data_IF_147722460984
#
_entry.id   IF_147722460984
#
_cell.length_a   1.000
_cell.length_b   1.000
_cell.length_c   1.000
_cell.angle_alpha   90.00
_cell.angle_beta   90.00
_cell.angle_gamma   90.00
#
_symmetry.space_group_name_H-M   'P 1'
#
loop_
_entity.id
_entity.type
_entity.pdbx_description
1 polymer ?
#
# COMPACT_ATOMS: atom_id res chain seq x y z
N UNK A 1 9.62 20.07 11.83
CA UNK A 1 9.94 19.00 12.20
C UNK A 1 9.61 18.30 10.87
N UNK A 2 10.27 19.21 9.76
CA UNK A 2 9.34 18.84 8.42
C UNK A 2 9.91 18.70 6.98
N UNK A 3 11.66 19.01 6.97
CA UNK A 3 12.44 19.13 6.09
C UNK A 3 13.29 17.34 6.11
N UNK A 4 13.95 16.81 6.57
CA UNK A 4 14.61 15.79 6.67
C UNK A 4 13.36 14.43 6.98
N UNK A 5 12.88 14.26 6.91
CA UNK A 5 11.97 13.27 7.00
C UNK A 5 11.28 13.16 5.64
N UNK A 6 11.25 13.93 4.79
CA UNK A 6 10.55 14.15 3.54
C UNK A 6 12.22 13.12 2.64
N UNK A 7 13.31 13.80 3.16
CA UNK A 7 14.45 13.42 1.96
C UNK A 7 14.74 12.39 2.20
N UNK A 8 14.66 12.04 3.99
CA UNK A 8 14.83 10.36 3.99
C UNK A 8 13.95 9.16 3.46
N UNK A 9 12.20 9.67 3.43
CA UNK A 9 11.13 9.26 2.70
C UNK A 9 11.86 8.90 1.30
N UNK A 10 12.09 10.39 0.49
CA UNK A 10 13.01 10.05 -0.73
C UNK A 10 13.81 9.20 -0.98
N UNK A 11 14.68 9.04 -0.78
CA UNK A 11 16.29 8.26 -0.20
C UNK A 11 15.75 7.08 -0.12
N UNK A 12 14.84 6.73 0.33
CA UNK A 12 14.72 5.21 0.72
C UNK A 12 13.94 4.39 -0.52
N UNK A 13 12.87 5.53 -1.10
CA UNK A 13 12.31 5.31 -2.36
C UNK A 13 13.17 4.95 -3.13
N UNK A 14 14.31 5.57 -4.01
CA UNK A 14 14.70 5.81 -5.03
C UNK A 14 16.03 4.45 -4.81
N UNK A 15 16.22 3.53 -3.32
CA UNK A 15 16.72 2.76 -3.04
C UNK A 15 16.04 0.98 -3.60
N UNK A 16 14.62 1.47 -2.88
CA UNK A 16 13.79 0.42 -2.98
C UNK A 16 12.72 0.35 -3.52
N UNK A 17 12.73 1.05 -5.07
CA UNK A 17 11.12 1.32 -5.80
C UNK A 17 10.42 0.50 -6.06
N UNK A 18 10.75 -1.07 -5.33
CA UNK A 18 8.92 -1.68 -5.00
C UNK A 18 8.67 -1.36 -3.90
N UNK A 19 8.94 -0.42 -2.44
CA UNK A 19 8.56 -0.06 -1.94
C UNK A 19 7.08 0.94 -1.80
N UNK A 20 5.89 -0.09 -1.59
CA UNK A 20 4.75 1.26 -1.35
C UNK A 20 4.45 1.68 0.26
N UNK A 21 3.84 2.82 -0.23
CA UNK A 21 3.98 4.18 1.52
C UNK A 21 3.69 3.19 2.41
N UNK A 22 2.91 1.97 3.07
CA UNK A 22 3.06 1.19 3.86
C UNK A 22 4.88 0.92 4.18
N UNK A 23 4.92 0.23 3.59
CA UNK A 23 7.08 -0.05 3.76
C UNK A 23 7.51 0.44 4.07
N UNK A 24 7.44 1.34 3.35
CA UNK A 24 8.01 2.84 4.05
C UNK A 24 7.75 3.34 5.27
N UNK A 25 6.72 3.81 5.54
CA UNK A 25 6.26 3.83 6.95
C UNK A 25 7.33 2.92 7.66
N UNK A 26 6.71 1.77 7.51
CA UNK A 26 6.80 0.14 8.67
C UNK A 26 8.87 0.94 8.87
N UNK A 27 9.34 0.89 7.69
CA UNK A 27 10.77 1.13 7.68
C UNK A 27 11.14 2.52 8.77
N UNK A 28 10.50 3.46 8.14
CA UNK A 28 10.55 4.88 8.78
C UNK A 28 10.62 5.02 10.53
N UNK A 29 9.41 4.07 10.57
CA UNK A 29 9.28 4.10 12.38
C UNK A 29 10.35 3.13 13.19
N UNK A 30 10.65 1.95 12.32
CA UNK A 30 11.73 1.62 12.71
C UNK A 30 13.22 1.94 12.48
N UNK A 31 13.39 3.04 12.14
CA UNK A 31 14.78 3.78 12.17
C UNK A 31 14.37 4.98 13.24
N UNK A 32 13.44 4.82 13.99
CA UNK A 32 13.17 6.14 15.01
C UNK A 32 12.09 7.15 14.84
N UNK A 33 11.35 7.21 13.18
CA UNK A 33 10.86 8.47 13.00
C UNK A 33 9.31 7.72 13.34
N UNK A 34 8.69 9.07 13.92
CA UNK A 34 7.35 9.25 14.32
C UNK A 34 6.58 9.53 12.98
N UNK A 35 6.39 8.59 11.96
CA UNK A 35 5.47 9.39 10.99
C UNK A 35 3.90 8.84 11.00
N UNK A 36 3.23 9.37 10.16
CA UNK A 36 1.80 8.91 9.67
C UNK A 36 2.06 8.18 8.58
N UNK A 37 1.70 6.91 8.14
CA UNK A 37 1.21 6.61 6.87
C UNK A 37 0.19 7.09 6.07
N UNK A 38 -0.35 8.29 6.57
CA UNK A 38 -1.21 9.22 5.60
C UNK A 38 -0.27 10.24 5.03
N UNK A 39 0.59 10.88 5.71
CA UNK A 39 1.29 11.63 5.39
C UNK A 39 2.73 11.17 4.08
N UNK A 40 2.68 9.84 4.76
CA UNK A 40 3.87 9.47 3.08
C UNK A 40 3.11 8.70 2.46
N UNK A 41 2.33 8.87 2.14
CA UNK A 41 0.84 8.15 0.96
C UNK A 41 0.63 9.69 0.47
N UNK A 42 0.74 10.75 1.17
CA UNK A 42 0.20 12.03 0.10
C UNK A 42 1.51 12.64 0.25
N UNK A 43 2.50 12.45 0.60
CA UNK A 43 4.25 12.81 -0.38
C UNK A 43 4.54 11.50 -1.27
N UNK A 44 4.08 10.65 -1.70
CA UNK A 44 4.44 10.08 -2.54
C UNK A 44 2.79 10.24 -3.83
N UNK A 45 2.07 10.60 -3.47
CA UNK A 45 1.05 11.02 -4.10
C UNK A 45 1.47 12.23 -5.00
N UNK A 46 1.48 13.54 -4.61
CA UNK A 46 2.28 15.10 -4.58
C UNK A 46 3.39 15.09 -5.09
N UNK A 47 4.73 13.90 -5.08
CA UNK A 47 5.54 13.83 -5.89
C UNK A 47 5.39 13.22 -7.47
N UNK A 48 4.17 12.34 -7.69
CA UNK A 48 4.01 11.41 -8.45
C UNK A 48 4.81 10.17 -8.79
N UNK A 49 4.97 9.65 -7.40
CA UNK A 49 5.91 8.29 -7.38
C UNK A 49 4.69 7.24 -6.88
N UNK A 50 4.40 6.53 -7.78
CA UNK A 50 3.75 5.69 -7.33
C UNK A 50 4.53 3.99 -7.45
N UNK A 51 4.46 3.46 -6.60
CA UNK A 51 5.70 2.02 -5.88
C UNK A 51 4.92 0.68 -7.50
N UNK A 52 5.82 0.54 -7.85
CA UNK A 52 6.15 -1.00 -9.00
C UNK A 52 5.77 -2.13 -7.78
N UNK A 53 4.26 -2.44 -7.37
CA UNK A 53 3.80 -3.24 -6.91
C UNK A 53 2.63 -4.27 -7.43
N UNK A 54 2.43 -5.23 -7.36
CA UNK A 54 1.42 -5.52 -7.74
C UNK A 54 0.32 -5.73 -6.66
N UNK A 55 -0.70 -5.16 -7.20
CA UNK A 55 -2.02 -5.07 -6.29
C UNK A 55 -1.98 -6.07 -6.10
N UNK A 56 -2.34 -6.21 -4.34
CA UNK A 56 -3.43 -7.50 -4.30
C UNK A 56 -3.80 -8.27 -5.38
N UNK A 57 -3.64 -9.90 -5.36
CA UNK A 57 -4.75 -10.26 -6.57
C UNK A 57 -5.84 -10.62 -5.96
N UNK A 58 -6.98 -9.69 -6.08
CA UNK A 58 -8.47 -10.10 -5.14
C UNK A 58 -9.04 -10.70 -6.49
N UNK A 59 -8.56 -11.02 -8.04
CA UNK A 59 -9.75 -11.75 -8.55
C UNK A 59 -9.00 -12.89 -8.18
N UNK A 60 -7.88 -13.40 -8.19
CA UNK A 60 -7.62 -14.43 -7.91
C UNK A 60 -8.59 -15.49 -6.76
N UNK A 61 -9.91 -15.84 -6.77
CA UNK A 61 -10.36 -16.93 -5.84
C UNK A 61 -9.35 -17.76 -5.07
N UNK A 62 -9.70 -17.76 -3.44
CA UNK A 62 -8.69 -19.17 -3.24
C UNK A 62 -9.65 -20.12 -2.97
N UNK A 63 -8.91 -21.28 -3.80
CA UNK A 63 -9.65 -22.70 -4.04
C UNK A 63 -9.77 -23.32 -2.83
N UNK A 64 -9.03 -23.15 -1.45
CA UNK A 64 -9.51 -23.46 -0.51
C UNK A 64 -10.67 -23.28 0.37
N UNK A 65 -11.19 -21.93 -0.30
CA UNK A 65 -12.43 -21.66 -0.02
C UNK A 65 -13.81 -22.28 -0.74
N UNK A 66 -14.98 -22.49 0.12
CA UNK A 66 -16.28 -23.20 -0.59
C UNK A 66 -16.71 -22.07 -1.71
N UNK A 67 -17.34 -22.69 -2.73
CA UNK A 67 -17.62 -22.13 -3.69
C UNK A 67 -19.35 -21.86 -3.27
N UNK A 68 -20.21 -20.77 -2.61
CA UNK A 68 -21.13 -20.58 -2.57
C UNK A 68 -21.95 -20.08 -3.92
N UNK A 69 -23.26 -21.13 -4.12
CA UNK A 69 -23.69 -20.41 -5.25
C UNK A 69 -24.95 -19.40 -4.82
N UNK A 70 -25.13 -18.59 -5.85
CA UNK A 70 -26.02 -17.85 -5.38
C UNK A 70 -27.10 -17.76 -5.90
N UNK A 71 -27.75 -18.20 -4.20
CA UNK A 71 -29.22 -18.20 -4.00
C UNK A 71 -30.38 -17.94 -4.00
N UNK A 72 -29.98 -16.24 -4.73
CA UNK A 72 -31.09 -15.73 -5.31
C UNK A 72 -31.18 -15.59 -7.20
N UNK A 73 -30.32 -16.83 -7.57
CA UNK A 73 -30.49 -17.16 -8.90
C UNK A 73 -31.79 -18.11 -9.46
N UNK A 74 -33.11 -17.58 -9.44
CA UNK A 74 -34.02 -17.61 -10.53
C UNK A 74 -35.41 -17.25 -9.62
N UNK A 75 -35.36 -16.63 -8.57
CA UNK A 75 -36.46 -15.88 -7.87
C UNK A 75 -36.73 -14.94 -8.92
N UNK A 76 -38.57 -15.18 -9.07
CA UNK A 76 -39.08 -13.91 -9.65
C UNK A 76 -39.36 -12.54 -8.92
N UNK A 77 -38.58 -11.21 -9.49
CA UNK A 77 -38.37 -10.51 -9.06
C UNK A 77 -39.71 -9.59 -8.47
#
# INVERSE_FOLDING_TARGET
MNGETTFIFFLLLMRRPFYGYRRITAQLRADGYNVNRKRVARLMNVAGIEAIFLGPNTSRRNQLHKVHPYLLRGLPI
#
